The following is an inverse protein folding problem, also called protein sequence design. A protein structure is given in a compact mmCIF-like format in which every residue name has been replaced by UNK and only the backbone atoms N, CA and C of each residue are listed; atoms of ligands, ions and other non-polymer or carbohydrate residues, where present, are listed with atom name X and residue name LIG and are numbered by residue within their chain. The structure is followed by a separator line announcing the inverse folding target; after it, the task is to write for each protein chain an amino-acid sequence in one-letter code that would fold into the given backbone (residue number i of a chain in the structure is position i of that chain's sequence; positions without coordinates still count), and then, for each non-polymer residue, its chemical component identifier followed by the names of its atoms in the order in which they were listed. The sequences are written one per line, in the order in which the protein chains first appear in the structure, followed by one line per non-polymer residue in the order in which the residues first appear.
data_IF_511374829762
#
_entry.id   IF_511374829762
#
_cell.length_a   1.000
_cell.length_b   1.000
_cell.length_c   1.000
_cell.angle_alpha   90.00
_cell.angle_beta   90.00
_cell.angle_gamma   90.00
#
_symmetry.space_group_name_H-M   'P 1'
#
loop_
_entity.id
_entity.type
_entity.pdbx_description
1 polymer ?
#
# COMPACT_ATOMS: atom_id res chain seq x y z
N UNK A 1 -26.93 2.10 -9.86
CA UNK A 1 -27.76 2.06 -8.90
C UNK A 1 -27.24 0.86 -8.23
N UNK A 2 -27.29 -0.84 -8.63
CA UNK A 2 -27.09 -1.62 -7.91
C UNK A 2 -25.69 -1.65 -7.03
N UNK A 3 -24.63 -1.65 -7.92
CA UNK A 3 -23.18 -1.83 -7.57
C UNK A 3 -22.73 -0.66 -5.94
N UNK A 4 -23.19 0.29 -6.29
CA UNK A 4 -23.14 1.54 -5.19
C UNK A 4 -23.75 1.10 -3.89
N UNK A 5 -24.95 0.50 -4.16
CA UNK A 5 -25.77 0.07 -2.77
C UNK A 5 -24.88 -1.51 -2.36
N UNK A 6 -24.58 -2.32 -2.92
CA UNK A 6 -23.60 -3.47 -2.91
C UNK A 6 -22.48 -3.40 -2.22
N UNK A 7 -21.83 -2.28 -2.61
CA UNK A 7 -20.80 -1.80 -1.98
C UNK A 7 -21.23 -1.09 -0.81
N UNK A 8 -22.30 -0.41 -0.20
CA UNK A 8 -22.37 0.15 0.96
C UNK A 8 -22.65 -0.93 2.02
N UNK A 9 -23.29 -2.04 1.73
CA UNK A 9 -23.99 -3.09 3.12
C UNK A 9 -23.12 -3.21 3.29
N UNK A 10 -22.00 -3.03 3.85
CA UNK A 10 -20.78 -3.97 4.69
C UNK A 10 -20.69 -2.56 6.09
N UNK A 11 -21.54 -1.34 5.50
CA UNK A 11 -21.32 -0.35 6.63
C UNK A 11 -23.19 -0.18 7.11
N UNK A 12 -24.07 -0.94 6.57
CA UNK A 12 -25.44 -0.66 6.78
C UNK A 12 -25.94 -1.83 7.98
N UNK A 13 -27.11 -2.12 8.36
CA UNK A 13 -28.11 -2.78 9.51
C UNK A 13 -27.30 -4.17 9.21
N UNK A 14 -27.56 -4.91 10.36
CA UNK A 14 -27.07 -6.13 11.00
C UNK A 14 -27.65 -7.10 9.34
N UNK A 15 -29.65 -6.79 9.57
CA UNK A 15 -30.40 -7.45 8.37
C UNK A 15 -29.79 -7.93 6.65
N UNK A 16 -29.03 -6.71 6.47
CA UNK A 16 -28.83 -6.43 5.37
C UNK A 16 -26.93 -6.99 5.19
N UNK A 17 -26.40 -7.13 5.90
CA UNK A 17 -25.14 -7.36 6.41
C UNK A 17 -25.44 -9.42 6.00
N UNK A 18 -26.15 -9.59 6.75
CA UNK A 18 -26.80 -11.09 6.51
C UNK A 18 -27.01 -11.45 5.45
N UNK A 19 -28.13 -11.02 4.29
CA UNK A 19 -28.56 -11.28 3.08
C UNK A 19 -26.82 -11.44 2.19
N UNK A 20 -25.99 -10.24 2.28
CA UNK A 20 -24.47 -10.19 1.91
C UNK A 20 -23.91 -12.06 2.53
N UNK A 21 -24.15 -11.88 3.47
CA UNK A 21 -23.73 -13.51 4.05
C UNK A 21 -24.17 -14.57 3.23
N UNK A 22 -25.47 -14.49 3.07
CA UNK A 22 -26.09 -15.56 2.34
C UNK A 22 -25.64 -15.57 1.07
N UNK A 23 -25.45 -14.76 0.04
CA UNK A 23 -24.99 -14.83 -0.82
C UNK A 23 -23.82 -15.26 -0.97
N UNK A 24 -22.50 -14.43 -0.03
CA UNK A 24 -21.60 -14.95 -0.34
C UNK A 24 -21.58 -15.94 -0.02
N UNK A 25 -22.20 -16.99 1.01
CA UNK A 25 -21.84 -18.20 1.31
C UNK A 25 -22.40 -19.49 0.03
N UNK A 26 -23.15 -18.81 -0.86
CA UNK A 26 -23.23 -19.28 -2.01
C UNK A 26 -22.05 -19.12 -2.63
N UNK A 27 -21.67 -17.79 -3.25
CA UNK A 27 -20.53 -17.77 -4.44
C UNK A 27 -19.16 -18.82 -3.53
N UNK A 28 -18.73 -18.26 -2.54
CA UNK A 28 -17.27 -18.71 -2.28
C UNK A 28 -17.27 -19.62 -0.73
N UNK A 29 -18.58 -20.28 0.13
CA UNK A 29 -18.58 -21.19 0.66
C UNK A 29 -18.32 -20.36 1.79
N UNK A 30 -18.37 -18.61 2.03
CA UNK A 30 -17.66 -18.10 3.39
C UNK A 30 -18.81 -18.46 4.14
N UNK A 31 -18.78 -19.47 5.19
CA UNK A 31 -20.05 -19.50 6.43
C UNK A 31 -19.98 -18.59 7.44
N UNK A 32 -19.26 -17.68 7.83
CA UNK A 32 -19.12 -16.38 8.90
C UNK A 32 -18.74 -15.05 8.49
N UNK A 33 -19.14 -13.95 8.98
CA UNK A 33 -17.87 -12.29 8.68
C UNK A 33 -17.16 -12.61 9.37
N UNK A 34 -15.87 -11.95 9.20
CA UNK A 34 -14.53 -11.68 10.06
C UNK A 34 -15.37 -11.03 10.84
N UNK A 35 -14.45 -11.35 12.85
CA UNK A 35 -14.80 -10.31 13.36
C UNK A 35 -14.91 -8.50 13.45
N UNK A 36 -15.65 -8.30 14.24
CA UNK A 36 -16.15 -6.87 14.30
C UNK A 36 -14.98 -6.13 14.13
N UNK A 37 -14.44 -6.28 14.66
CA UNK A 37 -12.56 -5.47 15.31
C UNK A 37 -11.98 -5.42 13.83
N UNK A 38 -11.98 -6.76 13.56
CA UNK A 38 -10.97 -6.88 12.16
C UNK A 38 -11.27 -6.07 11.25
N UNK A 39 -13.01 -6.29 10.94
CA UNK A 39 -13.61 -5.43 9.96
C UNK A 39 -13.17 -3.97 9.88
N UNK A 40 -13.24 -3.41 11.22
CA UNK A 40 -12.75 -2.06 11.73
C UNK A 40 -11.38 -1.60 11.09
N UNK A 41 -10.20 -2.78 11.68
CA UNK A 41 -9.08 -2.02 11.60
C UNK A 41 -8.78 -2.49 9.57
N UNK A 42 -9.29 -3.30 9.19
CA UNK A 42 -9.13 -3.49 7.55
C UNK A 42 -9.63 -1.78 6.80
N UNK A 43 -10.68 -1.70 7.52
CA UNK A 43 -11.24 -0.17 6.91
C UNK A 43 -10.53 0.94 6.85
N UNK A 44 -9.69 1.29 8.70
CA UNK A 44 -8.81 1.98 8.70
C UNK A 44 -7.64 1.62 8.67
N UNK A 45 -7.26 0.51 7.99
CA UNK A 45 -5.98 0.03 7.28
C UNK A 45 -5.75 0.76 5.71
N UNK A 46 -7.16 0.55 4.84
CA UNK A 46 -7.41 0.92 3.55
C UNK A 46 -7.13 2.46 3.58
N UNK A 47 -8.38 2.85 4.30
CA UNK A 47 -8.73 4.77 3.51
C UNK A 47 -7.42 5.37 4.45
N UNK A 48 -7.03 5.08 5.98
CA UNK A 48 -5.75 5.86 6.57
C UNK A 48 -4.49 5.18 6.04
N UNK A 49 -4.08 4.30 5.47
CA UNK A 49 -3.07 3.85 5.23
C UNK A 49 -1.77 4.96 5.48
N UNK A 50 -1.55 5.77 5.62
CA UNK A 50 -0.77 6.16 6.10
C UNK A 50 -0.46 6.44 7.41
N UNK A 51 -1.30 7.00 8.20
CA UNK A 51 -1.68 6.77 9.44
C UNK A 51 -1.61 5.52 10.27
N UNK A 52 -2.18 4.54 9.94
CA UNK A 52 -1.86 3.36 10.17
C UNK A 52 -0.50 2.68 9.99
N UNK A 53 0.50 2.86 8.87
CA UNK A 53 1.78 2.72 8.81
C UNK A 53 2.18 3.53 9.71
N UNK A 54 2.24 4.53 9.71
CA UNK A 54 2.99 5.31 10.49
C UNK A 54 2.87 5.09 12.38
N UNK A 55 1.60 4.21 12.75
CA UNK A 55 1.87 3.69 13.98
C UNK A 55 2.30 2.55 14.04
N UNK A 56 2.42 1.67 12.94
CA UNK A 56 2.56 0.26 12.58
C UNK A 56 4.81 0.40 12.91
N UNK A 57 5.01 1.20 12.18
CA UNK A 57 6.40 1.82 12.32
C UNK A 57 7.35 1.70 13.13
N UNK A 58 6.73 3.35 14.31
CA UNK A 58 6.98 3.50 14.89
C UNK A 58 6.85 2.69 16.47
N UNK A 59 5.49 1.99 16.83
CA UNK A 59 5.55 0.89 17.72
C UNK A 59 6.34 -0.58 17.33
N UNK A 60 6.09 -1.17 16.05
CA UNK A 60 6.76 -2.48 15.63
C UNK A 60 8.43 -2.60 14.99
N UNK A 61 8.55 -1.56 14.57
CA UNK A 61 10.13 -1.20 13.51
C UNK A 61 11.17 -1.30 14.68
N UNK A 62 12.12 -2.75 13.75
CA UNK A 62 13.27 -3.00 15.05
C UNK A 62 14.14 -2.33 14.77
N UNK A 63 14.69 -1.21 15.57
CA UNK A 63 16.26 -0.62 14.89
C UNK A 63 16.97 -1.30 14.06
N UNK A 64 17.72 -1.00 12.78
CA UNK A 64 18.55 -1.74 11.88
C UNK A 64 18.08 -2.47 11.35
N UNK A 65 16.69 -2.86 11.14
CA UNK A 65 15.85 -3.85 10.03
C UNK A 65 15.89 -3.48 9.21
N UNK A 66 15.48 -1.92 9.01
CA UNK A 66 15.41 -1.10 7.53
C UNK A 66 16.82 -1.27 6.93
N UNK A 67 18.01 -1.22 7.60
CA UNK A 67 19.56 -1.12 6.76
C UNK A 67 19.40 -2.19 6.45
N UNK A 68 19.54 -3.28 7.30
CA UNK A 68 19.84 -4.88 6.93
C UNK A 68 18.80 -5.35 5.75
N UNK A 69 17.41 -4.80 5.57
CA UNK A 69 16.62 -5.14 4.26
C UNK A 69 17.19 -4.30 3.07
N UNK A 70 18.11 -2.93 3.74
CA UNK A 70 18.64 -2.33 2.46
C UNK A 70 19.90 -3.23 1.53
N UNK A 71 20.73 -3.52 2.50
CA UNK A 71 22.05 -3.89 2.09
C UNK A 71 21.95 -5.48 1.34
N UNK A 72 20.44 -6.28 1.95
CA UNK A 72 20.19 -7.74 1.23
C UNK A 72 19.98 -6.79 -0.25
N UNK A 73 18.52 -6.20 -0.11
CA UNK A 73 18.03 -5.48 -1.46
C UNK A 73 19.43 -4.79 -2.62
N UNK A 74 20.33 -4.09 -1.91
CA UNK A 74 21.08 -3.87 -2.78
C UNK A 74 22.61 -4.79 -3.47
N UNK A 75 22.47 -5.77 -2.46
CA UNK A 75 23.67 -7.01 -3.23
C UNK A 75 22.63 -7.86 -4.53
N UNK A 76 21.34 -7.88 -3.87
CA UNK A 76 20.81 -8.60 -5.24
C UNK A 76 20.66 -7.60 -6.23
N UNK A 77 20.42 -6.38 -6.09
CA UNK A 77 20.55 -5.68 -6.98
C UNK A 77 22.06 -5.35 -8.10
N UNK A 78 23.05 -5.84 -6.98
CA UNK A 78 24.62 -6.08 -8.25
C UNK A 78 25.00 -7.01 -8.30
N UNK A 79 24.38 -8.22 -8.34
CA UNK A 79 24.21 -9.74 -8.40
C UNK A 79 23.29 -9.73 -9.68
N UNK A 80 22.15 -9.05 -9.75
CA UNK A 80 21.53 -8.95 -10.94
C UNK A 80 21.99 -8.71 -12.55
N UNK A 81 22.86 -7.25 -12.03
CA UNK A 81 23.17 -6.37 -12.89
C UNK A 81 24.62 -7.39 -13.15
N UNK A 82 25.25 -8.06 -12.49
CA UNK A 82 26.39 -8.91 -13.08
C UNK A 82 26.18 -10.11 -13.95
N UNK A 83 24.68 -10.88 -13.10
CA UNK A 83 24.08 -11.79 -14.17
C UNK A 83 24.36 -10.77 -15.91
N UNK A 84 22.85 -9.82 -15.25
CA UNK A 84 22.59 -9.26 -17.21
C UNK A 84 24.40 -9.25 -17.53
N UNK A 85 25.31 -8.68 -17.22
CA UNK A 85 26.29 -8.66 -18.27
C UNK A 85 26.74 -9.99 -18.49
N UNK A 86 26.86 -11.00 -17.89
CA UNK A 86 27.12 -12.79 -18.33
C UNK A 86 26.18 -13.59 -19.14
N UNK A 87 24.92 -13.04 -19.51
CA UNK A 87 23.99 -13.75 -20.16
C UNK A 87 23.87 -13.86 -21.82
N UNK A 88 24.09 -14.67 -22.43
CA UNK A 88 24.47 -15.33 -24.06
C UNK A 88 23.58 -15.03 -24.37
N UNK A 89 22.40 -15.60 -24.02
CA UNK A 89 20.80 -14.85 -24.93
C UNK A 89 20.71 -13.16 -24.78
N UNK A 90 21.12 -12.54 -24.68
CA UNK A 90 20.90 -10.90 -24.98
C UNK A 90 22.44 -10.30 -25.78
N UNK A 91 21.80 -9.91 -27.09
CA UNK A 91 22.66 -9.00 -27.79
C UNK A 91 22.99 -7.75 -26.92
N UNK A 92 24.07 -7.16 -27.39
CA UNK A 92 24.57 -5.83 -26.78
C UNK A 92 23.86 -5.02 -27.04
N UNK A 93 22.94 -4.53 -27.51
CA UNK A 93 22.18 -3.50 -27.21
C UNK A 93 20.93 -3.50 -26.44
N UNK A 94 20.41 -5.00 -26.46
CA UNK A 94 19.54 -5.17 -25.40
C UNK A 94 19.78 -5.30 -24.14
N UNK A 95 21.30 -5.58 -24.30
CA UNK A 95 21.93 -5.85 -22.64
C UNK A 95 22.37 -4.40 -21.98
N UNK A 96 23.09 -3.65 -22.92
CA UNK A 96 23.33 -1.69 -22.61
C UNK A 96 21.29 -1.25 -21.84
N UNK A 97 20.62 -1.56 -22.37
CA UNK A 97 19.35 -1.00 -22.09
C UNK A 97 18.87 -1.74 -20.79
N UNK A 98 19.17 -2.66 -20.61
CA UNK A 98 18.69 -3.70 -19.56
C UNK A 98 19.51 -3.17 -18.25
N UNK A 99 20.99 -3.13 -18.26
CA UNK A 99 21.72 -2.59 -17.05
C UNK A 99 21.39 -1.15 -17.10
N UNK A 100 21.13 -0.21 -17.98
CA UNK A 100 20.47 1.38 -18.15
C UNK A 100 19.00 1.03 -16.79
N UNK A 101 18.22 0.60 -17.64
CA UNK A 101 17.14 0.33 -16.47
C UNK A 101 17.25 -0.05 -15.01
N UNK A 102 18.03 -1.30 -14.94
CA UNK A 102 18.36 -2.00 -13.40
C UNK A 102 19.43 -1.16 -12.66
N UNK A 103 20.24 -0.23 -13.81
CA UNK A 103 21.08 0.97 -12.70
C UNK A 103 19.91 1.78 -11.87
N UNK A 104 18.83 2.27 -13.26
CA UNK A 104 17.58 3.48 -12.43
C UNK A 104 17.07 3.16 -11.60
N UNK A 105 16.34 1.95 -11.18
CA UNK A 105 15.94 1.54 -10.37
C UNK A 105 15.48 1.84 -9.12
N UNK A 106 14.66 2.21 -8.27
CA UNK A 106 14.57 2.95 -7.05
C UNK A 106 14.31 1.97 -6.25
N UNK A 107 14.71 1.81 -5.00
CA UNK A 107 14.07 0.74 -4.16
C UNK A 107 13.73 1.69 -3.15
N UNK A 108 12.65 1.37 -2.54
CA UNK A 108 11.71 1.44 -1.50
C UNK A 108 12.02 0.43 -0.87
N UNK A 109 12.48 0.71 0.29
CA UNK A 109 12.40 -0.26 1.65
C UNK A 109 11.96 0.00 2.81
N UNK A 110 11.35 -0.88 3.02
CA UNK A 110 10.47 -0.88 4.51
C UNK A 110 9.05 0.02 4.67
N UNK A 111 10.00 1.67 5.08
CA UNK A 111 8.73 2.25 5.02
C UNK A 111 9.42 3.91 4.34
N UNK A 112 8.95 4.87 3.96
CA UNK A 112 8.99 6.51 4.14
C UNK A 112 9.60 7.07 5.20
N UNK A 113 10.40 7.72 4.83
CA UNK A 113 11.32 8.31 6.34
C UNK A 113 10.05 9.62 6.58
N UNK A 114 9.21 10.21 5.73
CA UNK A 114 8.48 11.12 6.28
C UNK A 114 7.48 10.52 7.01
N UNK A 115 7.06 9.07 7.74
CA UNK A 115 5.77 8.29 8.28
C UNK A 115 6.55 8.95 9.53
N UNK A 116 7.56 9.26 9.76
CA UNK A 116 8.27 9.40 11.37
C UNK A 116 7.74 11.23 11.59
N UNK A 117 7.80 12.28 10.23
CA UNK A 117 7.08 13.09 10.80
C UNK A 117 5.23 13.58 11.53
N UNK A 118 4.67 14.12 12.26
CA UNK A 118 3.25 14.16 12.11
C UNK A 118 2.96 15.49 11.20
N UNK A 119 3.80 16.44 11.27
CA UNK A 119 3.52 17.29 9.96
C UNK A 119 3.25 16.82 8.44
N UNK A 120 4.21 15.93 8.09
CA UNK A 120 3.92 15.18 6.65
C UNK A 120 2.98 14.58 6.54
N UNK A 121 2.51 13.49 7.60
CA UNK A 121 1.05 12.84 7.90
C UNK A 121 0.10 13.37 7.69
N UNK A 122 0.19 14.47 8.56
CA UNK A 122 -0.96 15.64 8.50
C UNK A 122 -1.36 16.40 7.28
N UNK A 123 -0.33 16.89 6.77
CA UNK A 123 0.10 17.50 4.54
C UNK A 123 -0.82 16.73 4.37
N UNK A 124 -0.87 15.51 4.63
CA UNK A 124 -1.71 14.58 3.37
C UNK A 124 -3.17 13.91 3.84
N UNK A 125 -3.75 14.27 4.75
CA UNK A 125 -4.41 14.38 5.51
C UNK A 125 -5.25 15.62 4.97
N UNK A 126 -4.47 16.73 4.51
CA UNK A 126 -5.44 17.99 4.70
C UNK A 126 -6.40 17.99 4.07
N UNK A 127 -7.88 18.91 4.62
CA UNK A 127 -8.99 18.90 4.24
C UNK A 127 -9.98 17.89 4.23
N UNK A 128 -9.40 16.57 4.98
CA UNK A 128 -10.37 15.46 5.47
C UNK A 128 -10.65 15.83 6.45
N UNK A 129 -12.20 15.96 6.74
CA UNK A 129 -13.09 16.42 7.69
C UNK A 129 -14.15 15.20 8.29
N UNK A 130 -14.29 14.34 9.64
CA UNK A 130 -14.76 13.24 9.74
C UNK A 130 -15.32 13.97 11.26
N UNK A 131 -16.79 14.61 10.84
CA UNK A 131 -17.49 15.17 11.68
C UNK A 131 -19.10 14.55 11.94
N UNK A 132 -18.99 13.56 11.49
CA UNK A 132 -20.34 13.02 11.29
C UNK A 132 -20.26 11.38 12.40
N UNK A 133 -21.40 11.34 12.81
CA UNK A 133 -21.21 10.13 14.82
C UNK A 133 -22.11 8.69 13.18
N UNK A 134 -22.27 8.76 12.26
CA UNK A 134 -22.62 7.95 11.62
C UNK A 134 -21.88 6.72 10.43
N UNK A 135 -21.58 5.39 11.01
CA UNK A 135 -20.70 4.74 10.15
C UNK A 135 -20.78 4.72 8.51
N UNK A 136 -21.27 4.88 8.19
CA UNK A 136 -22.15 5.25 6.85
C UNK A 136 -21.68 6.27 6.03
N UNK A 137 -21.70 7.35 6.98
CA UNK A 137 -21.35 8.87 6.32
C UNK A 137 -19.66 9.15 6.76
N UNK A 138 -19.06 8.55 7.51
CA UNK A 138 -17.69 8.46 7.70
C UNK A 138 -17.13 7.98 6.39
N UNK A 139 -17.36 6.69 6.24
CA UNK A 139 -16.90 5.93 4.45
C UNK A 139 -17.03 6.75 4.03
N UNK A 140 -18.33 7.19 3.36
CA UNK A 140 -18.83 8.05 2.34
C UNK A 140 -17.98 9.27 2.47
N UNK A 141 -17.71 9.48 3.24
CA UNK A 141 -16.55 10.89 3.62
C UNK A 141 -15.11 10.89 3.16
N UNK A 142 -14.55 9.47 3.48
CA UNK A 142 -13.39 8.98 3.01
C UNK A 142 -13.46 8.26 1.71
N UNK A 143 -14.51 7.90 1.43
CA UNK A 143 -14.37 7.69 -0.47
C UNK A 143 -14.18 9.03 -0.83
N UNK A 144 -15.32 10.21 -0.70
CA UNK A 144 -14.95 10.98 -1.46
C UNK A 144 -13.52 12.23 -1.50
N UNK A 145 -12.83 11.59 -0.01
CA UNK A 145 -11.44 12.70 0.14
C UNK A 145 -10.75 12.13 -1.05
N UNK A 146 -10.70 10.49 -0.91
CA UNK A 146 -9.75 9.48 -1.81
C UNK A 146 -9.79 9.85 -3.58
N UNK A 147 -11.31 9.92 -3.71
CA UNK A 147 -11.73 10.57 -5.14
C UNK A 147 -11.35 11.94 -5.63
N UNK A 148 -10.71 13.01 -4.77
CA UNK A 148 -10.59 13.92 -4.55
C UNK A 148 -9.41 14.69 -4.23
N UNK A 149 -8.89 13.45 -3.96
CA UNK A 149 -7.67 13.87 -3.54
C UNK A 149 -6.74 12.89 -5.17
N UNK A 150 -7.22 11.98 -5.69
CA UNK A 150 -7.15 11.45 -6.95
C UNK A 150 -7.45 12.67 -8.24
N UNK A 151 -8.51 13.47 -7.87
CA UNK A 151 -8.96 13.96 -9.50
C UNK A 151 -7.62 14.79 -9.05
N UNK A 152 -7.50 15.86 -8.10
CA UNK A 152 -6.32 17.33 -7.88
C UNK A 152 -4.92 16.14 -8.48
N UNK A 153 -4.73 15.42 -8.96
CA UNK A 153 -3.92 14.81 -9.66
C UNK A 153 -3.41 15.20 -11.07
N UNK A 154 -4.90 14.74 -11.47
CA UNK A 154 -5.04 15.07 -12.98
C UNK A 154 -4.13 15.74 -13.77
N UNK A 155 -4.16 17.05 -13.56
CA UNK A 155 -3.18 18.21 -14.12
C UNK A 155 -1.79 18.27 -13.75
N UNK A 156 -1.44 17.63 -12.57
CA UNK A 156 -0.29 18.14 -11.91
C UNK A 156 0.81 16.99 -12.29
N UNK A 157 1.99 17.09 -12.85
CA UNK A 157 3.37 16.13 -12.99
C UNK A 157 3.23 14.93 -12.20
N UNK A 158 3.61 14.21 -12.48
CA UNK A 158 3.86 12.64 -11.79
C UNK A 158 5.13 13.03 -10.52
N UNK A 159 4.93 13.05 -9.58
CA UNK A 159 5.69 13.45 -8.51
C UNK A 159 6.48 12.08 -8.49
N UNK A 160 7.74 11.99 -9.26
CA UNK A 160 8.44 10.88 -8.97
C UNK A 160 9.00 10.66 -7.20
N UNK A 161 9.04 9.51 -7.06
CA UNK A 161 9.44 8.81 -5.65
C UNK A 161 8.43 9.23 -4.76
N UNK A 162 7.19 9.83 -5.15
CA UNK A 162 5.87 9.93 -4.19
C UNK A 162 5.92 8.87 -3.11
N UNK A 163 6.69 8.09 -2.48
CA UNK A 163 6.72 6.99 -1.64
C UNK A 163 5.45 7.37 -0.29
N UNK A 164 5.82 8.33 0.55
CA UNK A 164 4.47 8.61 1.17
C UNK A 164 3.06 7.88 1.14
N UNK A 165 2.75 8.66 -0.54
CA UNK A 165 1.28 7.99 -0.76
C UNK A 165 1.14 6.42 -1.25
N UNK A 166 1.90 6.11 -1.60
CA UNK A 166 1.96 4.37 -1.76
C UNK A 166 2.60 3.77 -1.04
N UNK A 167 3.33 3.87 0.43
CA UNK A 167 4.17 3.35 1.45
C UNK A 167 3.02 3.14 2.00
N UNK A 168 2.68 1.72 2.39
CA UNK A 168 1.80 0.53 3.11
C UNK A 168 2.55 -0.26 3.80
N UNK A 169 2.97 0.28 4.97
CA UNK A 169 4.32 -0.62 5.55
C UNK A 169 3.65 -1.38 6.36
N UNK A 170 2.31 -1.96 6.70
CA UNK A 170 1.83 -2.26 7.36
C UNK A 170 0.71 -3.73 6.54
N UNK A 171 1.62 -3.89 5.49
CA UNK A 171 0.67 -4.73 4.17
C UNK A 171 2.06 -5.93 4.18
N UNK A 172 1.95 -6.83 4.24
CA UNK A 172 2.50 -8.51 4.05
C UNK A 172 2.66 -8.37 2.49
N UNK A 173 3.94 -7.59 1.77
CA UNK A 173 3.64 -7.88 0.39
C UNK A 173 4.87 -7.25 -0.09
N UNK A 174 5.68 -7.47 -1.64
CA UNK A 174 6.65 -6.62 -2.40
C UNK A 174 5.55 -6.18 -3.74
N UNK A 175 6.47 -5.19 -4.23
CA UNK A 175 5.52 -4.98 -5.24
C UNK A 175 6.74 -4.16 -6.38
N UNK A 176 6.46 -4.35 -7.88
CA UNK A 176 7.15 -3.85 -8.88
C UNK A 176 6.22 -2.18 -9.69
N UNK A 177 6.69 -1.66 -9.81
CA UNK A 177 6.14 -0.76 -10.47
C UNK A 177 6.65 0.24 -11.36
N UNK A 178 6.21 -0.23 -12.70
CA UNK A 178 7.03 -0.22 -14.45
C UNK A 178 6.96 1.03 -14.70
N UNK A 179 5.71 2.34 -13.98
CA UNK A 179 5.66 3.48 -14.30
C UNK A 179 6.80 4.21 -13.99
N UNK A 180 7.68 3.92 -13.02
CA UNK A 180 8.53 4.99 -11.69
C UNK A 180 9.87 4.08 -11.76
N UNK A 181 9.87 2.82 -12.17
CA UNK A 181 10.86 1.99 -12.11
C UNK A 181 11.35 1.65 -11.27
N UNK A 182 10.19 1.20 -9.59
CA UNK A 182 10.51 1.09 -8.56
C UNK A 182 10.59 0.19 -7.67
N UNK A 183 10.99 -0.62 -7.11
CA UNK A 183 10.94 -2.10 -6.38
C UNK A 183 10.26 -1.44 -5.06
N UNK A 184 9.11 -2.11 -4.37
CA UNK A 184 8.87 -1.59 -2.91
C UNK A 184 9.06 -3.33 -2.19
N UNK A 185 9.43 -3.02 -1.10
CA UNK A 185 9.12 -4.04 0.16
C UNK A 185 8.77 -3.16 1.44
N UNK A 186 8.24 -4.24 1.99
CA UNK A 186 7.41 -3.75 3.05
C UNK A 186 7.76 -4.51 3.89
N UNK A 187 7.38 -4.17 5.40
CA UNK A 187 8.17 -4.88 6.10
C UNK A 187 8.03 -6.45 6.62
N UNK A 188 6.50 -6.39 6.71
CA UNK A 188 6.19 -7.85 6.71
C UNK A 188 6.48 -9.11 6.37
N UNK A 189 7.40 -9.04 5.29
CA UNK A 189 8.20 -9.76 4.35
C UNK A 189 9.55 -9.95 5.16
N UNK A 190 10.35 -9.19 5.83
CA UNK A 190 11.35 -9.35 7.01
C UNK A 190 11.30 -9.81 7.80
N UNK A 191 9.84 -10.35 8.46
CA UNK A 191 9.40 -10.73 9.67
C UNK A 191 9.77 -12.36 9.80
N UNK A 192 10.62 -12.85 9.66
CA UNK A 192 11.06 -14.00 10.27
C UNK A 192 10.73 -14.09 11.43
N UNK A 193 10.37 -15.26 11.80
CA UNK A 193 10.20 -15.62 14.00
C UNK A 193 11.71 -15.62 14.24
N UNK A 194 12.04 -14.69 14.90
CA UNK A 194 13.00 -14.45 15.58
C UNK A 194 12.17 -14.98 17.52
#
# INVERSE_FOLDING_TARGET
MWRAIASSVPYLTEALRQRELQYTKFLNGRTERVPRWKECTDLVTQSLSVAVGALYVRKYFPKGAKEKATEIISDIKAEFIDILKGVDWMDNVTRSHALEKANAMVPHVAYPDELLSDKEIEGVFEGLNLTSNTYLEVRLSLTRFAADSSYKKLNQPVKKNDWISVGRPAVINAFYSFLDNSMRTFRLIFAGRA
#
